data_IF_214133084610
#
_entry.id   IF_214133084610
#
_cell.length_a   1.000
_cell.length_b   1.000
_cell.length_c   1.000
_cell.angle_alpha   90.00
_cell.angle_beta   90.00
_cell.angle_gamma   90.00
#
_symmetry.space_group_name_H-M   'P 1'
#
loop_
_entity.id
_entity.type
_entity.pdbx_description
1 polymer ?
#
# COMPACT_ATOMS: atom_id res chain seq x y z
N UNK A 1 -10.10 28.96 -0.80
CA UNK A 1 -10.36 28.22 0.32
C UNK A 1 -8.96 27.40 1.02
N UNK A 2 -8.76 28.58 2.06
CA UNK A 2 -7.53 27.75 2.80
C UNK A 2 -7.57 26.53 3.64
N UNK A 3 -7.21 25.66 2.60
CA UNK A 3 -7.72 24.15 3.55
C UNK A 3 -6.45 24.53 4.71
N UNK A 4 -6.65 24.22 5.67
CA UNK A 4 -5.55 24.38 7.10
C UNK A 4 -4.33 23.05 6.62
N UNK A 5 -3.37 23.25 6.48
CA UNK A 5 -2.32 22.43 6.40
C UNK A 5 -2.07 21.17 6.78
N UNK A 6 -2.67 21.67 8.37
CA UNK A 6 -2.89 20.39 9.33
C UNK A 6 -3.86 19.18 8.40
N UNK A 7 -5.05 19.90 7.95
CA UNK A 7 -6.19 18.57 7.25
C UNK A 7 -5.20 17.58 6.39
N UNK A 8 -6.12 16.27 7.20
CA UNK A 8 -5.85 15.20 6.00
C UNK A 8 -7.16 14.32 5.88
N UNK A 9 -7.34 13.40 4.64
CA UNK A 9 -8.14 12.65 4.39
C UNK A 9 -8.28 11.17 4.13
N UNK A 10 -6.44 11.29 4.09
CA UNK A 10 -6.23 9.94 4.24
C UNK A 10 -4.89 9.96 4.88
N UNK A 11 -4.58 8.30 5.39
CA UNK A 11 -2.94 8.27 5.51
C UNK A 11 -2.72 6.54 4.75
N UNK A 12 -0.97 6.99 4.09
CA UNK A 12 -0.65 6.26 3.62
C UNK A 12 0.34 5.56 4.84
N UNK A 13 0.33 3.95 4.88
CA UNK A 13 1.08 3.22 5.64
C UNK A 13 2.16 2.73 4.89
N UNK A 14 3.33 2.78 4.78
CA UNK A 14 4.70 1.95 3.87
C UNK A 14 5.10 1.09 5.15
N UNK A 15 5.17 -0.02 4.82
CA UNK A 15 5.77 -1.41 5.71
C UNK A 15 7.14 -1.98 5.19
N UNK A 16 7.89 -1.50 5.61
CA UNK A 16 9.55 -2.18 4.81
C UNK A 16 9.95 -1.71 3.57
N UNK A 17 9.49 -0.30 3.29
CA UNK A 17 9.45 0.42 1.77
C UNK A 17 10.98 0.15 1.64
N UNK A 18 11.28 -0.34 0.69
CA UNK A 18 12.58 0.38 -0.41
C UNK A 18 12.50 1.97 -0.49
N UNK A 19 13.70 2.25 -0.32
CA UNK A 19 14.10 3.60 -1.54
C UNK A 19 13.29 3.99 -2.13
N UNK A 20 13.48 3.01 -3.58
CA UNK A 20 12.36 2.92 -4.49
C UNK A 20 10.89 3.55 -4.27
N UNK A 21 10.24 2.70 -3.14
CA UNK A 21 8.99 2.82 -3.08
C UNK A 21 8.62 4.25 -2.13
N UNK A 22 10.12 4.88 -1.37
CA UNK A 22 10.00 5.94 -0.66
C UNK A 22 9.90 7.14 -2.12
N UNK A 23 10.95 7.14 -2.95
CA UNK A 23 11.22 8.18 -4.01
C UNK A 23 9.63 7.99 -4.72
N UNK A 24 9.28 6.89 -5.37
CA UNK A 24 8.14 6.86 -6.18
C UNK A 24 6.88 7.83 -5.52
N UNK A 25 6.86 7.36 -4.24
CA UNK A 25 5.25 8.04 -3.63
C UNK A 25 6.05 9.41 -3.57
N UNK A 26 7.03 10.14 -3.12
CA UNK A 26 7.51 11.19 -2.95
C UNK A 26 7.04 11.78 -4.43
N UNK A 27 7.53 11.59 -5.34
CA UNK A 27 7.53 11.93 -6.76
C UNK A 27 6.22 12.03 -7.57
N UNK A 28 5.22 11.18 -7.12
CA UNK A 28 3.61 10.64 -7.71
C UNK A 28 3.15 11.97 -6.52
N UNK A 29 3.24 12.07 -5.65
CA UNK A 29 2.56 13.52 -4.68
C UNK A 29 3.18 14.86 -5.32
N UNK A 30 4.54 14.63 -5.50
CA UNK A 30 4.85 16.12 -5.96
C UNK A 30 4.39 16.33 -7.68
N UNK A 31 3.90 15.56 -8.38
CA UNK A 31 2.84 15.70 -9.77
C UNK A 31 1.90 16.67 -9.39
N UNK A 32 0.94 16.02 -8.31
CA UNK A 32 -0.02 17.04 -7.70
C UNK A 32 -0.47 17.98 -7.26
N UNK A 33 -0.52 19.26 -7.52
CA UNK A 33 -0.05 20.87 -7.21
C UNK A 33 -1.50 21.02 -5.91
N UNK A 34 -2.69 19.86 -6.24
CA UNK A 34 -3.40 20.19 -4.70
C UNK A 34 -3.35 19.31 -4.09
N UNK A 35 -2.26 18.54 -4.02
CA UNK A 35 -2.15 17.32 -3.09
C UNK A 35 -0.77 18.08 -2.20
N UNK A 36 -0.87 18.17 -0.35
CA UNK A 36 0.12 18.29 0.00
C UNK A 36 0.05 17.01 1.47
N UNK A 37 1.23 17.12 1.73
CA UNK A 37 1.50 15.96 3.29
C UNK A 37 1.18 16.82 4.10
N UNK A 38 0.60 16.23 5.16
CA UNK A 38 -0.04 17.68 6.24
C UNK A 38 0.85 16.92 7.25
N UNK A 39 1.17 15.44 7.96
CA UNK A 39 3.18 15.30 8.67
C UNK A 39 2.95 14.03 8.10
N UNK A 40 4.02 13.96 8.55
CA UNK A 40 4.85 12.64 8.10
C UNK A 40 5.36 12.11 9.71
N UNK A 41 5.03 10.70 9.77
CA UNK A 41 5.47 9.93 11.08
C UNK A 41 6.56 8.87 10.77
N UNK A 42 7.37 8.35 11.48
CA UNK A 42 8.23 7.63 10.82
C UNK A 42 7.49 6.24 12.50
N UNK A 43 8.26 5.29 11.83
CA UNK A 43 7.41 4.18 12.61
C UNK A 43 8.74 3.12 12.81
N UNK A 44 8.54 2.42 13.76
CA UNK A 44 9.67 1.34 13.66
C UNK A 44 10.47 0.13 12.57
N UNK A 45 9.18 -0.04 11.81
CA UNK A 45 9.30 -0.78 10.08
C UNK A 45 8.62 0.36 9.02
N UNK A 46 8.34 1.47 9.46
CA UNK A 46 7.88 1.65 8.46
C UNK A 46 7.62 3.49 8.44
N UNK A 47 6.89 4.27 7.80
CA UNK A 47 6.26 5.07 7.57
C UNK A 47 4.80 5.74 6.95
N UNK A 48 4.62 6.43 7.73
CA UNK A 48 2.89 6.90 7.97
C UNK A 48 2.94 8.24 7.63
N UNK A 49 2.50 8.39 6.24
CA UNK A 49 2.45 10.08 5.70
C UNK A 49 0.75 10.22 5.35
N UNK A 50 0.35 11.04 5.96
CA UNK A 50 -0.95 11.78 6.23
C UNK A 50 -1.62 12.65 4.71
N UNK A 51 -1.89 12.46 4.15
CA UNK A 51 -2.50 13.30 2.84
C UNK A 51 -3.59 14.15 2.70
N UNK A 52 -3.78 15.16 1.87
CA UNK A 52 -4.85 16.18 1.83
C UNK A 52 -6.05 15.17 1.09
N UNK A 53 -6.42 14.56 0.41
CA UNK A 53 -6.97 14.07 -0.47
C UNK A 53 -6.90 12.36 -0.24
N UNK A 54 -8.27 12.11 0.09
CA UNK A 54 -8.75 10.37 -0.15
C UNK A 54 -8.70 10.10 -1.50
N UNK A 55 -9.25 10.51 -2.23
CA UNK A 55 -9.01 10.02 -4.06
C UNK A 55 -7.86 10.16 -4.57
N UNK A 56 -6.52 10.81 -4.75
CA UNK A 56 -5.17 10.79 -4.62
C UNK A 56 -4.59 9.46 -3.85
N UNK A 57 -5.01 9.59 -2.71
CA UNK A 57 -4.58 8.19 -1.98
C UNK A 57 -4.81 7.04 -2.69
N UNK A 58 -6.32 6.67 -3.06
CA UNK A 58 -6.79 5.54 -3.65
C UNK A 58 -6.00 5.12 -4.49
N UNK A 59 -5.72 6.54 -5.59
CA UNK A 59 -4.63 6.44 -6.80
C UNK A 59 -3.72 6.03 -6.94
N UNK A 60 -3.00 6.18 -5.81
CA UNK A 60 -1.33 5.97 -5.53
C UNK A 60 -1.55 4.81 -4.78
N UNK A 61 -2.26 4.31 -4.07
CA UNK A 61 -2.56 2.34 -4.00
C UNK A 61 -2.76 1.60 -4.99
N UNK A 62 -3.29 2.06 -6.11
CA UNK A 62 -3.46 0.93 -7.10
C UNK A 62 -1.83 0.65 -7.95
N UNK A 63 -1.39 2.28 -8.01
CA UNK A 63 0.26 2.24 -8.61
C UNK A 63 0.89 1.37 -7.63
N UNK A 64 0.74 1.55 -6.39
CA UNK A 64 1.95 1.24 -5.71
C UNK A 64 1.45 -0.63 -5.77
N UNK A 65 0.46 -1.61 -5.86
CA UNK A 65 -0.10 -2.32 -6.35
C UNK A 65 0.53 -2.93 -7.30
N UNK A 66 0.59 -2.38 -8.57
CA UNK A 66 0.85 -2.75 -9.56
C UNK A 66 2.45 -2.39 -10.11
N UNK A 67 3.31 -2.14 -9.27
CA UNK A 67 4.60 -1.84 -9.41
C UNK A 67 5.43 -2.30 -8.41
N UNK A 68 4.96 -2.35 -7.54
CA UNK A 68 5.38 -3.15 -6.51
C UNK A 68 5.69 -4.43 -5.63
N UNK A 69 6.35 -5.42 -5.31
CA UNK A 69 6.05 -6.91 -4.78
C UNK A 69 5.21 -6.69 -3.71
N UNK A 70 3.94 -6.27 -3.25
CA UNK A 70 3.61 -6.11 -1.64
C UNK A 70 2.18 -6.22 -1.92
N UNK A 71 1.98 -6.27 -0.52
CA UNK A 71 0.30 -6.46 -0.05
C UNK A 71 -0.13 -4.82 0.24
N UNK A 72 -1.14 -4.98 -0.05
CA UNK A 72 -2.19 -3.89 -0.26
C UNK A 72 -3.88 -4.07 0.84
N UNK A 73 -3.60 -2.96 1.53
CA UNK A 73 -4.91 -3.18 2.70
C UNK A 73 -5.25 -1.79 2.82
N UNK A 74 -6.61 -1.81 2.21
CA UNK A 74 -7.34 -0.33 2.27
C UNK A 74 -8.43 -0.58 3.57
N UNK A 75 -8.83 0.58 4.51
CA UNK A 75 -9.36 0.61 5.48
C UNK A 75 -10.39 2.12 5.15
N UNK A 76 -11.28 2.32 6.24
CA UNK A 76 -11.80 3.64 6.53
C UNK A 76 -11.94 3.46 7.71
N UNK A 77 -12.41 5.29 8.46
CA UNK A 77 -12.58 5.07 10.00
C UNK A 77 -13.64 6.43 9.45
N UNK A 78 -14.64 5.99 10.34
CA UNK A 78 -15.65 7.32 11.00
C UNK A 78 -14.77 8.47 11.07
N UNK A 79 -14.45 9.29 10.95
CA UNK A 79 -14.22 10.99 11.24
C UNK A 79 -14.65 11.92 11.88
N UNK A 80 -15.87 11.77 11.34
CA UNK A 80 -16.88 13.26 11.75
C UNK A 80 -18.46 13.14 11.21
N UNK A 81 -19.07 13.77 11.08
CA UNK A 81 -20.63 13.92 10.61
C UNK A 81 -20.54 15.20 10.19
N UNK A 82 -20.99 15.52 8.69
CA UNK A 82 -21.29 16.46 7.90
C UNK A 82 -22.34 17.34 8.79
N UNK A 83 -22.24 18.42 8.89
CA UNK A 83 -23.38 19.62 10.00
C UNK A 83 -24.47 19.97 9.44
N UNK A 84 -24.70 19.83 8.00
CA UNK A 84 -25.65 20.34 7.03
C UNK A 84 -26.50 19.28 6.85
N UNK A 85 -25.83 17.86 6.46
CA UNK A 85 -26.57 16.86 5.73
C UNK A 85 -26.51 15.55 6.47
N UNK A 86 -26.07 15.79 7.85
CA UNK A 86 -26.22 14.69 8.50
C UNK A 86 -25.25 13.20 8.39
N UNK A 87 -24.63 13.80 7.15
CA UNK A 87 -24.05 12.14 6.64
C UNK A 87 -22.66 12.25 6.91
N UNK A 88 -21.95 10.89 7.30
CA UNK A 88 -20.79 10.50 7.62
C UNK A 88 -19.70 10.67 7.00
N UNK A 89 -18.17 11.53 7.87
CA UNK A 89 -17.17 11.55 7.08
C UNK A 89 -15.92 10.74 7.17
N UNK A 90 -15.36 10.13 6.66
CA UNK A 90 -14.48 8.96 6.68
C UNK A 90 -13.40 9.49 5.99
N UNK A 91 -12.54 9.00 6.75
CA UNK A 91 -10.70 9.22 6.45
C UNK A 91 -10.55 8.01 5.67
N UNK A 92 -9.72 7.52 4.77
CA UNK A 92 -9.17 6.33 4.18
C UNK A 92 -7.87 6.47 5.08
N UNK A 93 -7.33 4.86 4.94
CA UNK A 93 -6.45 4.44 5.43
C UNK A 93 -5.63 3.39 4.42
N UNK A 94 -4.62 3.19 3.86
CA UNK A 94 -4.14 2.60 2.96
C UNK A 94 -2.44 1.62 3.76
N UNK A 95 -2.56 0.44 3.60
CA UNK A 95 -1.46 0.41 3.82
C UNK A 95 -0.61 -0.68 3.00
N UNK A 96 0.16 -0.84 2.78
CA UNK A 96 1.32 -0.81 2.20
C UNK A 96 2.66 -1.63 2.41
N UNK A 97 2.86 -2.95 2.39
CA UNK A 97 3.65 -4.17 3.07
C UNK A 97 4.41 -4.61 1.85
N UNK A 98 5.77 -4.07 1.61
CA UNK A 98 6.47 -4.63 0.55
C UNK A 98 7.30 -5.73 0.92
N UNK A 99 7.31 -6.56 0.53
CA UNK A 99 7.92 -8.32 0.64
C UNK A 99 9.28 -8.17 -0.42
N UNK A 100 9.66 -7.63 -1.15
CA UNK A 100 10.74 -7.00 -1.61
C UNK A 100 11.04 -8.56 -2.46
N UNK A 101 10.09 -9.70 -3.05
CA UNK A 101 10.08 -10.55 -3.60
C UNK A 101 10.74 -10.03 -5.19
N UNK A 102 11.43 -10.75 -5.78
CA UNK A 102 11.71 -10.90 -7.36
C UNK A 102 11.55 -12.42 -8.32
N UNK A 103 10.98 -12.03 -9.04
CA UNK A 103 10.97 -13.07 -10.29
C UNK A 103 12.24 -14.42 -10.29
N UNK A 104 11.89 -15.68 -10.22
CA UNK A 104 12.79 -16.61 -9.94
C UNK A 104 13.51 -17.29 -8.50
N UNK A 105 13.18 -16.38 -7.88
CA UNK A 105 13.17 -16.41 -5.69
C UNK A 105 12.38 -17.60 -5.54
N UNK A 106 13.15 -18.69 -4.79
CA UNK A 106 12.21 -19.74 -4.25
C UNK A 106 11.74 -18.81 -2.70
N UNK A 107 10.37 -19.21 -2.61
CA UNK A 107 9.61 -18.91 -1.13
C UNK A 107 9.42 -20.01 -0.41
N UNK A 108 9.20 -20.13 0.75
CA UNK A 108 8.39 -21.41 1.70
C UNK A 108 6.71 -20.72 1.86
N UNK A 109 6.30 -21.17 1.68
CA UNK A 109 4.55 -21.59 1.58
C UNK A 109 3.82 -22.73 2.23
N UNK A 110 3.31 -22.83 3.60
CA UNK A 110 2.42 -23.65 3.86
C UNK A 110 3.58 -25.20 3.42
N UNK A 111 4.65 -24.86 3.78
CA UNK A 111 5.43 -26.30 3.74
C UNK A 111 6.07 -26.82 2.64
N UNK A 112 5.66 -26.16 1.32
CA UNK A 112 6.36 -26.26 0.19
C UNK A 112 7.24 -25.02 -0.29
N UNK A 113 8.45 -25.50 -1.18
CA UNK A 113 9.21 -24.50 -1.92
C UNK A 113 8.35 -24.20 -3.04
N UNK A 114 7.97 -22.73 -3.19
CA UNK A 114 7.25 -22.44 -4.58
C UNK A 114 8.83 -21.29 -5.30
N UNK A 115 8.81 -21.70 -6.37
CA UNK A 115 9.66 -21.07 -7.64
C UNK A 115 8.74 -19.87 -8.15
N UNK A 116 9.03 -18.43 -7.97
CA UNK A 116 8.34 -16.85 -8.30
C UNK A 116 8.25 -17.25 -10.18
N UNK A 117 7.17 -17.42 -10.31
CA UNK A 117 7.04 -17.40 -11.82
C UNK A 117 6.71 -15.58 -12.68
N UNK A 118 5.64 -15.19 -11.50
CA UNK A 118 5.74 -14.02 -11.74
C UNK A 118 5.28 -13.34 -10.51
N UNK A 119 4.89 -11.76 -10.60
CA UNK A 119 4.72 -11.03 -9.64
C UNK A 119 3.77 -9.81 -10.36
N UNK A 120 2.45 -9.80 -9.40
CA UNK A 120 1.57 -8.86 -9.90
C UNK A 120 0.85 -8.30 -8.86
N UNK A 121 -0.35 -8.90 -9.29
CA UNK A 121 -1.76 -8.23 -7.93
C UNK A 121 -1.52 -9.11 -7.24
N UNK A 122 -0.77 -10.79 -7.44
CA UNK A 122 -0.66 -11.66 -6.76
C UNK A 122 0.51 -12.64 -7.13
N UNK A 123 1.07 -13.34 -6.29
CA UNK A 123 2.29 -14.36 -6.85
C UNK A 123 2.18 -15.51 -7.10
N UNK A 124 2.27 -15.86 -8.54
CA UNK A 124 2.61 -16.50 -9.61
C UNK A 124 3.84 -17.65 -9.50
N UNK A 125 3.41 -18.58 -8.92
CA UNK A 125 4.74 -19.64 -8.19
C UNK A 125 4.35 -20.77 -9.00
N UNK A 126 5.32 -22.06 -8.49
CA UNK A 126 5.33 -23.00 -9.64
C UNK A 126 5.96 -24.11 -8.25
N UNK A 127 4.87 -24.99 -7.48
CA UNK A 127 5.15 -26.32 -6.46
C UNK A 127 6.48 -26.64 -6.82
N UNK A 128 7.29 -27.33 -5.99
CA UNK A 128 8.11 -27.67 -6.31
C UNK A 128 8.09 -28.97 -5.73
N UNK A 129 7.24 -29.25 -5.25
CA UNK A 129 6.66 -31.01 -4.53
C UNK A 129 5.91 -31.60 -5.74
N UNK A 130 5.15 -30.91 -6.32
CA UNK A 130 4.06 -31.41 -7.50
C UNK A 130 4.13 -30.80 -8.95
N UNK A 131 5.29 -29.72 -9.19
CA UNK A 131 5.30 -29.14 -10.27
C UNK A 131 4.31 -28.48 -10.95
N UNK A 132 3.08 -28.24 -10.18
CA UNK A 132 2.30 -27.42 -10.45
C UNK A 132 1.88 -26.02 -10.34
N UNK A 133 1.12 -25.11 -11.24
CA UNK A 133 1.30 -23.49 -10.65
C UNK A 133 0.53 -23.32 -9.15
N UNK A 134 0.57 -22.08 -8.57
CA UNK A 134 0.16 -21.94 -7.28
C UNK A 134 -0.13 -20.17 -7.90
N UNK A 135 -1.03 -19.75 -6.90
CA UNK A 135 -1.53 -18.53 -6.99
C UNK A 135 -1.34 -18.35 -5.24
N UNK A 136 -0.89 -17.43 -4.54
CA UNK A 136 -0.64 -16.76 -3.51
C UNK A 136 -1.09 -15.23 -2.92
N UNK A 137 -1.49 -14.55 -2.49
CA UNK A 137 -1.89 -13.47 -1.87
C UNK A 137 -0.67 -13.45 -1.21
N UNK A 138 -0.01 -12.04 -1.69
CA UNK A 138 1.12 -11.56 -0.64
C UNK A 138 0.88 -11.94 0.94
N UNK A 139 -0.29 -11.41 1.43
CA UNK A 139 -0.86 -11.43 2.51
C UNK A 139 -0.49 -12.93 3.33
N UNK A 140 -1.06 -14.02 2.62
CA UNK A 140 -0.47 -15.54 3.10
C UNK A 140 0.55 -15.69 3.34
N UNK A 141 1.42 -14.69 3.20
CA UNK A 141 3.15 -14.82 3.34
C UNK A 141 3.43 -14.44 4.75
N UNK A 142 2.59 -13.61 5.21
CA UNK A 142 2.65 -13.47 6.66
C UNK A 142 3.30 -14.52 7.80
N UNK A 143 4.26 -14.27 8.02
CA UNK A 143 4.30 -15.69 9.42
C UNK A 143 3.38 -15.10 10.45
#
# INVERSE_FOLDING_TARGET
MDKNPKYFEGVLQLRSPSLEIIDFVAAEIEKKEIVWISKTVKQKNGIDIYISSNKFLKQLAKKLKSKFSGELVETRSLFSKNRQTSKPVYRGCVLFRNYNLKKGQIIKHRGDSIKIISLGRDILGRSMKNNKKVHIRFGELRG
#
